data_IF_431827680266
#
_entry.id   IF_431827680266
#
_cell.length_a   1.000
_cell.length_b   1.000
_cell.length_c   1.000
_cell.angle_alpha   90.00
_cell.angle_beta   90.00
_cell.angle_gamma   90.00
#
_symmetry.space_group_name_H-M   'P 1'
#
loop_
_entity.id
_entity.type
_entity.pdbx_description
1 polymer ?
#
# COMPACT_ATOMS: atom_id res chain seq x y z
N UNK A 1 -72.21 14.09 -15.99
CA UNK A 1 -72.88 13.68 -14.58
C UNK A 1 -72.76 12.43 -15.59
N UNK A 2 -72.08 11.33 -15.04
CA UNK A 2 -71.07 10.93 -14.00
C UNK A 2 -70.35 9.71 -14.64
N UNK A 3 -68.99 9.62 -14.06
CA UNK A 3 -68.25 8.84 -13.07
C UNK A 3 -68.24 7.36 -13.13
N UNK A 4 -66.79 7.03 -13.41
CA UNK A 4 -66.46 5.94 -13.14
C UNK A 4 -66.51 4.50 -13.02
N UNK A 5 -65.97 3.25 -13.01
CA UNK A 5 -66.11 2.57 -12.49
C UNK A 5 -66.05 0.63 -13.37
N UNK A 6 -65.31 -0.16 -13.66
CA UNK A 6 -63.91 -0.87 -12.88
C UNK A 6 -63.22 -1.24 -13.93
N UNK A 7 -61.96 -0.94 -14.30
CA UNK A 7 -61.08 -2.16 -15.10
C UNK A 7 -60.80 -3.24 -14.20
N UNK A 8 -61.70 -3.97 -14.65
CA UNK A 8 -61.26 -5.74 -14.46
C UNK A 8 -60.13 -5.75 -14.16
N UNK A 9 -60.17 -6.72 -12.82
CA UNK A 9 -58.62 -7.54 -12.40
C UNK A 9 -57.78 -8.08 -13.32
N UNK A 10 -56.74 -7.98 -13.52
CA UNK A 10 -55.70 -9.06 -14.08
C UNK A 10 -54.49 -9.30 -12.99
N UNK A 11 -54.77 -10.26 -12.25
CA UNK A 11 -53.76 -10.13 -11.28
C UNK A 11 -52.49 -10.87 -11.88
N UNK A 12 -51.09 -10.35 -11.86
CA UNK A 12 -50.07 -10.84 -11.66
C UNK A 12 -49.65 -11.98 -12.66
N UNK A 13 -48.63 -10.80 -13.46
CA UNK A 13 -47.23 -11.88 -13.90
C UNK A 13 -47.03 -10.60 -15.12
N UNK A 14 -45.48 -10.20 -15.20
CA UNK A 14 -44.58 -10.57 -14.91
C UNK A 14 -43.59 -9.15 -14.53
N UNK A 15 -43.42 -9.31 -13.34
CA UNK A 15 -42.57 -8.15 -13.35
C UNK A 15 -41.07 -8.34 -12.29
N UNK A 16 -40.80 -9.87 -11.97
CA UNK A 16 -39.72 -9.73 -11.06
C UNK A 16 -39.08 -11.36 -11.53
N UNK A 17 -38.25 -11.54 -12.88
CA UNK A 17 -36.50 -12.02 -12.04
C UNK A 17 -35.63 -10.83 -13.17
N UNK A 18 -35.41 -9.41 -12.74
CA UNK A 18 -34.03 -9.66 -13.16
C UNK A 18 -33.26 -8.19 -12.01
N UNK A 19 -33.47 -8.77 -10.50
CA UNK A 19 -32.85 -8.01 -9.71
C UNK A 19 -31.81 -8.64 -9.07
N UNK A 20 -31.53 -10.08 -9.91
CA UNK A 20 -30.88 -11.39 -8.97
C UNK A 20 -29.11 -11.86 -9.70
N UNK A 21 -29.12 -10.64 -10.74
CA UNK A 21 -27.85 -11.17 -11.59
C UNK A 21 -27.30 -9.36 -11.70
N UNK A 22 -26.09 -8.84 -11.33
CA UNK A 22 -24.98 -9.29 -10.94
C UNK A 22 -24.53 -8.00 -10.01
N UNK A 23 -25.16 -8.14 -8.94
CA UNK A 23 -24.47 -7.28 -7.33
C UNK A 23 -23.05 -8.93 -6.78
N UNK A 24 -22.16 -8.94 -7.96
CA UNK A 24 -20.77 -9.29 -7.27
C UNK A 24 -20.58 -7.60 -6.60
N UNK A 25 -20.99 -7.56 -5.58
CA UNK A 25 -19.85 -6.94 -4.65
C UNK A 25 -18.59 -7.62 -4.15
N UNK A 26 -17.50 -7.38 -5.34
CA UNK A 26 -16.17 -7.69 -4.94
C UNK A 26 -16.33 -7.11 -3.81
N UNK A 27 -16.21 -7.57 -2.79
CA UNK A 27 -15.87 -7.29 -1.61
C UNK A 27 -13.90 -7.63 -1.48
N UNK A 28 -13.11 -6.34 -2.27
CA UNK A 28 -12.01 -6.58 -2.32
C UNK A 28 -11.93 -6.09 -0.78
N UNK A 29 -11.56 -7.12 -0.16
CA UNK A 29 -10.57 -7.00 1.49
C UNK A 29 -9.89 -5.99 1.52
N UNK A 30 -10.08 -4.71 2.01
CA UNK A 30 -9.34 -3.70 1.61
C UNK A 30 -8.39 -3.89 2.97
N UNK A 31 -6.86 -3.97 2.60
CA UNK A 31 -5.90 -4.44 3.36
C UNK A 31 -5.97 -3.26 4.35
N UNK A 32 -6.19 -3.74 6.27
CA UNK A 32 -6.67 -2.47 6.63
C UNK A 32 -5.11 -2.75 7.61
N UNK A 33 -4.15 -0.81 6.85
CA UNK A 33 -3.06 -0.64 8.28
C UNK A 33 -3.64 -0.51 9.99
N UNK A 34 -2.55 -1.58 10.13
CA UNK A 34 -3.09 -1.37 11.51
C UNK A 34 -1.54 -0.85 12.38
N UNK A 35 -0.65 -0.61 12.23
CA UNK A 35 0.67 0.22 12.68
C UNK A 35 1.37 0.64 12.00
N UNK A 36 2.37 1.44 11.59
CA UNK A 36 3.41 2.09 11.25
C UNK A 36 4.54 2.59 11.85
N UNK A 37 5.75 2.27 11.63
CA UNK A 37 6.80 2.77 12.76
C UNK A 37 8.26 3.41 11.94
N UNK A 38 8.31 4.24 12.17
CA UNK A 38 9.49 4.92 11.43
C UNK A 38 10.55 4.54 12.03
N UNK A 39 11.48 3.82 11.17
CA UNK A 39 12.85 3.43 11.89
C UNK A 39 14.25 4.28 11.40
N UNK A 40 14.10 4.63 10.02
CA UNK A 40 14.85 5.38 9.36
C UNK A 40 15.08 6.66 8.52
N UNK A 41 15.47 7.79 8.60
CA UNK A 41 14.90 8.83 7.58
C UNK A 41 16.64 9.06 7.00
N UNK A 42 16.54 9.67 6.04
CA UNK A 42 17.56 10.54 5.03
C UNK A 42 17.20 11.60 3.91
N UNK A 43 18.05 12.28 4.56
CA UNK A 43 17.55 13.95 4.21
C UNK A 43 18.25 14.06 2.76
N UNK A 44 17.88 14.72 1.74
CA UNK A 44 18.77 15.05 0.58
C UNK A 44 19.56 15.98 0.98
N UNK A 45 20.82 16.26 0.07
CA UNK A 45 22.33 17.55 0.24
C UNK A 45 21.71 18.52 1.27
N UNK A 46 20.52 19.38 0.05
CA UNK A 46 20.16 20.93 0.66
C UNK A 46 19.09 21.02 1.30
N UNK A 47 18.49 19.76 2.20
CA UNK A 47 17.52 19.28 2.78
C UNK A 47 16.38 19.66 2.47
N UNK A 48 15.92 19.12 1.06
CA UNK A 48 14.55 20.02 0.10
C UNK A 48 14.20 18.77 -0.04
N UNK A 49 14.19 17.54 0.23
CA UNK A 49 13.38 16.24 0.29
C UNK A 49 13.76 15.30 1.55
N UNK A 50 13.13 14.29 1.81
CA UNK A 50 13.26 13.58 2.57
C UNK A 50 12.87 11.66 2.20
N UNK A 51 13.33 10.91 2.61
CA UNK A 51 13.21 9.75 2.68
C UNK A 51 12.92 8.76 4.09
N UNK A 52 11.44 8.01 4.14
CA UNK A 52 11.20 7.27 5.52
C UNK A 52 10.96 6.23 5.45
N UNK A 53 11.79 5.47 5.85
CA UNK A 53 11.70 4.00 6.03
C UNK A 53 11.00 3.54 6.80
N UNK A 54 9.42 2.99 6.81
CA UNK A 54 8.34 2.55 7.71
C UNK A 54 8.67 1.14 7.57
N UNK A 55 8.69 0.45 8.36
CA UNK A 55 7.53 -0.69 8.94
C UNK A 55 6.40 -1.06 9.10
N UNK A 56 5.64 -1.60 8.42
CA UNK A 56 4.01 -1.33 8.24
C UNK A 56 3.36 -3.11 8.84
N UNK A 57 2.70 -2.64 9.84
CA UNK A 57 1.57 -4.02 9.82
C UNK A 57 0.02 -3.72 9.79
N UNK A 58 -0.28 -4.66 8.74
CA UNK A 58 -1.59 -4.85 8.51
C UNK A 58 -2.01 -6.20 8.25
N UNK A 59 -3.76 -5.86 8.00
CA UNK A 59 -4.70 -7.20 8.09
C UNK A 59 -4.93 -7.22 6.87
N UNK A 60 -4.82 -8.41 6.02
CA UNK A 60 -6.05 -8.82 5.24
C UNK A 60 -7.45 -9.57 6.03
N UNK A 61 -7.24 -10.42 6.61
CA UNK A 61 -8.25 -10.59 7.45
C UNK A 61 -8.20 -10.93 9.32
N UNK A 62 -8.75 -11.10 10.09
CA UNK A 62 -8.93 -11.10 11.49
C UNK A 62 -7.85 -11.93 12.36
N UNK A 63 -7.43 -12.68 11.41
CA UNK A 63 -6.04 -13.78 11.81
C UNK A 63 -4.87 -13.51 11.59
N UNK A 64 -4.65 -12.84 10.14
CA UNK A 64 -3.48 -12.85 9.89
C UNK A 64 -2.70 -11.44 10.06
N UNK A 65 -1.61 -11.14 10.51
CA UNK A 65 -0.81 -10.21 10.63
C UNK A 65 0.07 -9.78 9.86
N UNK A 66 0.29 -9.51 8.69
CA UNK A 66 1.34 -9.13 7.42
C UNK A 66 2.14 -7.58 7.53
N UNK A 67 3.31 -8.35 7.47
CA UNK A 67 4.14 -6.91 7.57
C UNK A 67 4.97 -6.54 6.48
N UNK A 68 5.17 -5.12 6.01
CA UNK A 68 6.09 -4.82 4.63
C UNK A 68 6.51 -3.49 5.24
N UNK A 69 7.77 -3.57 4.34
CA UNK A 69 8.90 -2.22 4.24
C UNK A 69 8.35 -1.36 3.32
N UNK A 70 7.65 -0.07 3.66
CA UNK A 70 7.80 1.17 2.61
C UNK A 70 8.62 2.16 3.04
N UNK A 71 8.94 2.45 1.76
CA UNK A 71 10.23 3.77 1.83
C UNK A 71 9.44 4.98 1.59
N UNK A 72 8.84 5.29 1.99
CA UNK A 72 7.99 7.04 2.03
C UNK A 72 9.50 7.87 1.37
N UNK A 73 8.21 8.62 0.09
CA UNK A 73 9.48 9.74 -0.12
C UNK A 73 8.77 10.92 -0.59
N UNK A 74 9.35 12.01 -0.29
CA UNK A 74 8.49 13.23 -0.57
C UNK A 74 9.22 14.51 -0.38
N UNK A 75 8.81 16.13 0.30
CA UNK A 75 8.94 16.89 0.28
C UNK A 75 9.45 17.05 1.73
N UNK A 76 10.49 17.82 2.11
CA UNK A 76 10.91 17.99 3.50
C UNK A 76 9.83 18.39 4.45
N UNK A 77 8.95 18.38 5.28
CA UNK A 77 7.75 18.98 5.91
C UNK A 77 6.32 18.59 5.95
N UNK A 78 6.24 17.76 4.54
CA UNK A 78 5.11 17.56 4.00
C UNK A 78 4.83 16.18 4.51
N UNK A 79 3.51 15.92 3.98
CA UNK A 79 2.91 14.53 4.72
C UNK A 79 3.38 13.68 3.27
N UNK A 80 3.95 12.72 3.40
CA UNK A 80 4.55 11.97 2.53
C UNK A 80 3.44 10.26 2.15
N UNK A 81 3.15 10.88 0.97
CA UNK A 81 2.35 10.10 0.43
C UNK A 81 2.39 8.61 -0.57
N UNK A 82 3.50 8.95 -1.29
CA UNK A 82 4.16 8.48 -2.54
C UNK A 82 5.35 7.20 -1.68
N UNK A 83 5.35 5.82 -1.92
CA UNK A 83 5.95 5.47 -0.93
C UNK A 83 6.33 4.19 -2.37
N UNK A 84 7.70 3.44 -2.07
CA UNK A 84 7.76 1.99 -3.10
C UNK A 84 7.70 1.10 -1.59
N UNK A 85 7.43 -0.04 -2.15
CA UNK A 85 6.84 -1.43 -0.99
C UNK A 85 8.65 -2.46 -1.27
N UNK A 86 8.84 -2.82 -0.48
CA UNK A 86 9.54 -3.74 -0.17
C UNK A 86 9.00 -5.05 0.89
N UNK A 87 8.69 -6.40 -0.42
CA UNK A 87 8.12 -7.02 0.55
C UNK A 87 9.24 -8.48 0.46
N UNK A 88 10.03 -8.63 1.69
CA UNK A 88 10.69 -9.72 1.63
C UNK A 88 10.25 -11.10 2.01
N UNK A 89 9.50 -11.50 0.71
CA UNK A 89 8.60 -12.54 1.03
C UNK A 89 8.04 -13.26 2.48
N UNK A 90 8.64 -14.30 2.87
CA UNK A 90 7.59 -15.11 3.76
C UNK A 90 8.70 -14.90 4.95
N UNK A 91 10.02 -14.25 4.91
CA UNK A 91 10.42 -13.75 5.64
C UNK A 91 10.64 -12.30 6.83
N UNK A 92 10.26 -12.14 7.79
CA UNK A 92 10.46 -10.73 8.40
C UNK A 92 11.58 -9.93 8.04
N UNK A 93 11.35 -8.64 7.68
CA UNK A 93 12.08 -7.46 7.27
C UNK A 93 13.00 -7.89 9.11
N UNK A 94 14.51 -8.69 8.56
CA UNK A 94 15.24 -8.21 10.03
C UNK A 94 15.50 -7.24 9.87
N UNK A 95 15.74 -6.98 11.41
CA UNK A 95 16.27 -5.40 11.66
C UNK A 95 17.64 -5.30 11.42
N UNK A 96 18.37 -6.49 10.89
CA UNK A 96 19.90 -6.36 10.75
C UNK A 96 20.22 -6.15 9.20
N UNK A 97 18.94 -6.36 8.65
CA UNK A 97 19.15 -5.20 7.21
C UNK A 97 19.39 -4.19 7.18
N UNK A 98 20.83 -3.93 6.33
CA UNK A 98 21.57 -2.67 6.52
C UNK A 98 20.96 -1.92 4.32
N UNK A 99 20.58 -0.43 5.32
CA UNK A 99 20.35 0.39 3.78
C UNK A 99 20.63 1.15 3.22
N UNK A 100 22.04 1.34 2.90
CA UNK A 100 22.96 2.47 2.34
C UNK A 100 21.94 3.23 1.37
N UNK A 101 22.06 4.55 1.67
CA UNK A 101 21.45 5.33 1.00
C UNK A 101 22.28 6.64 0.55
N UNK A 102 22.19 6.49 -0.90
CA UNK A 102 22.79 7.55 -1.92
C UNK A 102 22.11 8.49 -2.20
N UNK A 103 22.25 9.71 -2.10
CA UNK A 103 21.30 11.07 -3.36
C UNK A 103 22.96 11.64 -3.78
N UNK A 104 22.31 11.32 -4.78
CA UNK A 104 22.78 11.63 -6.57
C UNK A 104 22.71 13.62 -6.34
N UNK A 105 21.74 13.79 -5.92
CA UNK A 105 21.49 15.23 -6.05
C UNK A 105 19.71 15.68 -5.21
N UNK A 106 19.26 16.26 -4.73
CA UNK A 106 18.20 16.52 -3.98
C UNK A 106 17.04 15.81 -4.59
N UNK A 107 16.54 15.02 -5.65
CA UNK A 107 15.36 14.92 -6.13
C UNK A 107 15.84 13.23 -6.70
N UNK A 108 17.12 12.82 -6.89
CA UNK A 108 17.41 11.37 -7.00
C UNK A 108 18.08 10.69 -5.95
N UNK A 109 17.86 9.66 -5.55
CA UNK A 109 18.12 8.72 -4.46
C UNK A 109 18.12 7.29 -4.85
N UNK A 110 19.12 6.81 -4.67
CA UNK A 110 19.62 5.29 -4.97
C UNK A 110 19.63 4.56 -3.47
N UNK A 111 19.15 3.75 -3.27
CA UNK A 111 18.79 3.03 -2.08
C UNK A 111 18.99 1.44 -1.99
N UNK A 112 20.32 0.98 -1.62
CA UNK A 112 20.83 -0.34 -1.36
C UNK A 112 20.51 -1.37 -0.15
N UNK A 113 19.62 -2.28 -0.28
CA UNK A 113 18.74 -2.97 0.53
C UNK A 113 19.60 -4.37 0.75
N UNK A 114 20.81 -4.58 1.67
CA UNK A 114 22.04 -5.32 2.07
C UNK A 114 21.19 -6.35 3.00
N UNK A 115 21.52 -7.84 2.63
CA UNK A 115 21.11 -8.68 4.14
C UNK A 115 23.12 -9.38 4.25
N UNK A 116 22.83 -9.64 5.50
CA UNK A 116 24.04 -10.45 6.02
C UNK A 116 23.06 -12.23 5.97
N UNK A 117 23.98 -12.97 4.87
CA UNK A 117 23.59 -14.28 5.26
C UNK A 117 23.80 -15.10 7.03
N UNK A 118 23.99 -16.14 6.92
CA UNK A 118 24.21 -17.24 8.04
C UNK A 118 25.41 -16.79 8.64
N UNK A 119 26.23 -16.63 7.55
CA UNK A 119 28.09 -16.51 7.67
C UNK A 119 28.49 -14.87 8.18
N UNK A 120 27.58 -14.40 8.30
CA UNK A 120 27.60 -13.19 8.16
C UNK A 120 28.13 -12.26 6.84
N UNK A 121 28.24 -12.97 5.68
CA UNK A 121 28.59 -12.14 4.48
C UNK A 121 27.40 -11.50 4.13
N UNK A 122 27.48 -10.05 3.79
CA UNK A 122 26.72 -9.22 2.61
C UNK A 122 26.25 -9.53 1.63
N UNK A 123 25.17 -9.16 1.22
CA UNK A 123 24.75 -9.22 -0.23
C UNK A 123 23.51 -8.54 -0.68
N UNK A 124 23.59 -7.99 -1.73
CA UNK A 124 22.73 -7.01 -2.46
C UNK A 124 21.50 -7.62 -2.56
N UNK A 125 20.12 -7.39 -1.89
CA UNK A 125 19.07 -7.66 -2.43
C UNK A 125 17.97 -7.20 -3.26
N UNK A 126 18.25 -5.63 -3.37
CA UNK A 126 17.49 -4.81 -4.26
C UNK A 126 18.47 -3.80 -4.13
N UNK A 127 17.79 -2.81 -5.60
CA UNK A 127 18.45 -1.80 -5.29
C UNK A 127 17.22 -1.00 -5.86
N UNK A 128 17.07 0.21 -5.13
CA UNK A 128 15.80 0.93 -5.66
C UNK A 128 16.21 2.33 -5.75
N UNK A 129 15.79 2.79 -6.71
CA UNK A 129 16.05 4.35 -7.57
C UNK A 129 14.72 4.84 -7.44
N UNK A 130 14.36 6.20 -6.65
CA UNK A 130 13.17 6.87 -6.57
C UNK A 130 13.90 8.15 -7.19
N UNK A 131 13.29 8.80 -8.16
CA UNK A 131 13.21 9.91 -8.52
C UNK A 131 11.94 11.05 -8.13
N UNK A 132 12.12 12.01 -7.05
CA UNK A 132 11.21 12.91 -7.06
C UNK A 132 11.11 14.03 -7.61
N UNK A 133 11.29 14.19 -8.91
CA UNK A 133 11.11 15.30 -9.89
C UNK A 133 9.43 14.98 -10.54
N UNK A 134 9.27 13.56 -10.22
CA UNK A 134 7.89 13.40 -10.78
C UNK A 134 6.79 13.84 -9.91
#
# INVERSE_FOLDING_TARGET
MDKWGCITGGFIMVLIPILFLSFHISMKEEEQELDSFTFKKSESPNLINIIEFREMTYTEDPYTVLYSMRIYYGKRGSILKKYKEFKPGNSPIDINDDFKIHWENDELVTIDAIRKNEKGESYLVETFKIDLSQ
#
